data_IF_456635513786
#
_entry.id   IF_456635513786
#
_cell.length_a   1.000
_cell.length_b   1.000
_cell.length_c   1.000
_cell.angle_alpha   90.00
_cell.angle_beta   90.00
_cell.angle_gamma   90.00
#
_symmetry.space_group_name_H-M   'P 1'
#
loop_
_entity.id
_entity.type
_entity.pdbx_description
1 polymer ?
#
# COMPACT_ATOMS: atom_id res chain seq x y z
N UNK A 1 -20.46 -2.58 -14.91
CA UNK A 1 -18.74 -2.31 -15.47
C UNK A 1 -18.16 -0.99 -15.35
N UNK A 2 -18.70 -0.23 -14.99
CA UNK A 2 -18.13 1.20 -15.12
C UNK A 2 -17.74 1.32 -13.31
N UNK A 3 -18.97 1.00 -12.53
CA UNK A 3 -18.96 1.07 -11.22
C UNK A 3 -17.73 0.17 -10.60
N UNK A 4 -17.31 -0.72 -11.29
CA UNK A 4 -16.36 -1.53 -10.45
C UNK A 4 -15.03 -0.88 -10.75
N UNK A 5 -14.54 -0.13 -11.68
CA UNK A 5 -13.12 0.81 -11.93
C UNK A 5 -13.61 1.67 -11.03
N UNK A 6 -14.92 2.71 -10.67
CA UNK A 6 -14.72 3.45 -9.87
C UNK A 6 -14.07 3.06 -8.66
N UNK A 7 -14.90 1.78 -7.93
CA UNK A 7 -14.63 1.35 -6.61
C UNK A 7 -13.04 0.81 -6.72
N UNK A 8 -12.88 0.71 -7.56
CA UNK A 8 -11.21 0.05 -7.63
C UNK A 8 -9.90 1.51 -7.37
N UNK A 9 -10.53 2.21 -8.04
CA UNK A 9 -9.95 3.64 -7.94
C UNK A 9 -10.33 4.63 -6.85
N UNK A 10 -11.30 4.32 -6.49
CA UNK A 10 -11.64 5.04 -5.08
C UNK A 10 -10.98 4.18 -3.99
N UNK A 11 -11.01 2.66 -4.04
CA UNK A 11 -10.39 1.90 -3.12
C UNK A 11 -8.44 2.25 -3.04
N UNK A 12 -8.19 2.65 -4.13
CA UNK A 12 -6.31 2.89 -4.64
C UNK A 12 -6.30 4.09 -3.75
N UNK A 13 -6.67 5.02 -3.94
CA UNK A 13 -6.51 6.36 -3.65
C UNK A 13 -7.15 6.84 -1.98
N UNK A 14 -8.34 5.84 -1.28
CA UNK A 14 -8.41 5.88 0.13
C UNK A 14 -6.58 4.89 0.43
N UNK A 15 -6.34 3.54 0.15
CA UNK A 15 -5.35 3.28 0.84
C UNK A 15 -4.01 3.95 0.08
N UNK A 16 -3.80 4.59 -0.40
CA UNK A 16 -2.53 5.53 -0.73
C UNK A 16 -2.78 6.62 -0.04
N UNK A 17 -3.88 7.53 0.59
CA UNK A 17 -4.37 8.54 1.41
C UNK A 17 -4.02 8.02 2.65
N UNK A 18 -4.62 6.86 3.45
CA UNK A 18 -4.28 6.47 4.47
C UNK A 18 -2.67 6.18 4.73
N UNK A 19 -1.72 5.67 3.53
CA UNK A 19 -0.26 5.44 3.67
C UNK A 19 0.57 6.92 3.81
N UNK A 20 -0.03 7.72 3.29
CA UNK A 20 0.79 9.29 2.94
C UNK A 20 0.36 9.51 4.22
N UNK A 21 -0.51 10.12 4.90
CA UNK A 21 -1.26 10.82 6.08
C UNK A 21 -0.95 10.14 7.24
N UNK A 22 -1.30 9.06 7.39
CA UNK A 22 -1.40 8.63 8.59
C UNK A 22 -0.40 7.32 9.36
N UNK A 23 0.42 6.79 7.92
CA UNK A 23 1.45 5.52 8.33
C UNK A 23 2.83 6.22 8.22
N UNK A 24 3.36 6.49 6.78
CA UNK A 24 4.63 7.30 6.36
C UNK A 24 5.14 8.05 7.29
N UNK A 25 4.50 9.14 7.56
CA UNK A 25 5.19 9.80 8.33
C UNK A 25 5.72 9.82 9.70
N UNK A 26 4.88 9.22 10.43
CA UNK A 26 5.21 8.72 11.29
C UNK A 26 5.52 7.01 11.73
N UNK A 27 6.46 6.54 10.76
CA UNK A 27 7.49 5.43 10.39
C UNK A 27 6.61 4.22 11.32
N UNK A 28 5.30 4.03 11.31
CA UNK A 28 4.16 3.08 11.00
C UNK A 28 4.72 1.76 10.03
N UNK A 29 4.78 1.03 9.97
CA UNK A 29 5.20 -0.19 9.85
C UNK A 29 4.33 -0.85 9.38
N UNK A 30 3.13 -1.00 8.73
CA UNK A 30 1.89 -2.36 8.63
C UNK A 30 2.12 -3.39 7.70
N UNK A 31 3.49 -3.41 7.63
CA UNK A 31 3.58 -5.08 7.29
C UNK A 31 3.63 -4.87 5.56
N UNK A 32 4.10 -5.90 5.21
CA UNK A 32 3.76 -6.68 3.46
C UNK A 32 4.74 -5.73 2.21
N UNK A 33 4.57 -5.24 1.50
CA UNK A 33 5.87 -4.80 0.14
C UNK A 33 5.77 -3.24 0.95
N UNK A 34 4.68 -2.63 1.30
CA UNK A 34 4.56 -0.77 1.48
C UNK A 34 5.76 -0.92 2.84
N UNK A 35 5.29 -1.92 3.96
CA UNK A 35 5.73 -1.77 4.82
C UNK A 35 7.48 -2.05 4.56
N UNK A 36 8.06 -2.52 3.68
CA UNK A 36 9.53 -2.47 3.38
C UNK A 36 9.80 -1.28 2.21
N UNK A 37 9.12 -0.78 1.87
CA UNK A 37 9.33 0.66 1.42
C UNK A 37 9.37 1.63 2.56
N UNK A 38 8.60 1.55 3.03
CA UNK A 38 8.86 2.53 4.27
C UNK A 38 10.34 2.70 4.75
N UNK A 39 10.57 1.53 5.10
CA UNK A 39 11.89 0.75 5.50
C UNK A 39 13.34 1.00 4.93
N UNK A 40 13.01 1.06 3.76
CA UNK A 40 13.73 1.49 2.10
C UNK A 40 13.69 2.93 2.32
N UNK A 41 12.85 3.49 2.47
CA UNK A 41 12.92 5.38 2.21
C UNK A 41 13.54 5.59 3.76
N UNK A 42 13.52 5.25 4.85
CA UNK A 42 14.15 5.83 5.71
C UNK A 42 15.92 5.73 6.06
N UNK A 43 16.23 4.19 5.24
CA UNK A 43 17.58 4.45 4.55
C UNK A 43 17.96 5.18 3.56
N UNK A 44 17.50 5.33 2.50
CA UNK A 44 17.45 6.32 1.38
C UNK A 44 16.52 7.23 1.22
N UNK A 45 16.54 8.09 2.26
CA UNK A 45 15.61 9.50 1.92
C UNK A 45 15.60 10.39 0.61
N UNK A 46 15.98 10.07 -0.30
CA UNK A 46 16.48 10.55 -1.78
C UNK A 46 15.17 9.98 -2.69
N UNK A 47 14.36 8.77 -2.71
CA UNK A 47 13.84 7.93 -3.18
C UNK A 47 12.47 8.18 -2.31
N UNK A 48 11.19 8.65 -3.23
CA UNK A 48 9.75 7.91 -2.11
C UNK A 48 9.18 6.72 -2.27
N UNK A 49 8.48 6.82 -0.98
CA UNK A 49 7.61 5.03 -0.52
C UNK A 49 7.30 4.70 -1.69
N UNK A 50 6.23 5.44 -2.95
CA UNK A 50 5.68 4.84 -3.82
C UNK A 50 7.07 4.77 -4.57
N UNK A 51 7.81 4.92 -5.32
CA UNK A 51 8.99 4.52 -6.18
C UNK A 51 9.68 3.03 -5.64
N UNK A 52 9.64 2.86 -4.15
CA UNK A 52 9.94 1.62 -3.37
C UNK A 52 9.34 0.79 -4.19
N UNK A 53 7.52 0.70 -3.94
CA UNK A 53 6.25 0.44 -3.86
C UNK A 53 6.51 -0.35 -5.36
N UNK A 54 6.70 0.53 -6.65
CA UNK A 54 6.92 -0.07 -8.04
C UNK A 54 7.71 -0.98 -8.01
N UNK A 55 9.07 -0.63 -7.27
CA UNK A 55 10.34 -1.78 -7.32
C UNK A 55 9.96 -3.47 -6.60
N UNK A 56 8.89 -3.17 -5.95
CA UNK A 56 8.69 -4.46 -5.70
C UNK A 56 7.13 -5.29 -6.45
N UNK A 57 6.69 -3.83 -6.73
CA UNK A 57 5.29 -4.69 -7.45
C UNK A 57 5.58 -5.09 -8.90
N UNK A 58 6.23 -4.58 -9.16
CA UNK A 58 6.93 -4.91 -10.71
C UNK A 58 7.06 -6.63 -10.99
N UNK A 59 8.02 -6.94 -10.28
CA UNK A 59 8.50 -8.54 -10.31
C UNK A 59 7.13 -9.33 -9.78
N UNK A 60 6.39 -8.73 -8.54
CA UNK A 60 5.35 -9.25 -8.37
C UNK A 60 4.19 -9.58 -9.71
N UNK A 61 4.11 -8.53 -10.17
CA UNK A 61 3.18 -8.13 -11.46
C UNK A 61 3.45 -9.38 -12.09
N UNK A 62 4.91 -9.84 -12.68
CA UNK A 62 5.50 -10.32 -14.12
C UNK A 62 5.12 -11.56 -13.30
N UNK A 63 5.63 -12.15 -12.15
CA UNK A 63 5.27 -13.39 -11.74
C UNK A 63 3.78 -13.87 -11.67
N UNK A 64 2.80 -12.79 -11.41
CA UNK A 64 1.52 -13.20 -11.30
C UNK A 64 0.92 -13.22 -12.50
N UNK A 65 1.41 -12.57 -13.51
CA UNK A 65 1.08 -13.10 -14.83
C UNK A 65 1.58 -14.36 -15.53
N UNK A 66 3.00 -14.43 -15.02
CA UNK A 66 3.67 -15.96 -15.35
C UNK A 66 2.74 -17.29 -14.90
N UNK A 67 2.01 -16.97 -13.81
CA UNK A 67 1.50 -18.18 -12.56
C UNK A 67 -0.09 -18.09 -13.31
N UNK A 68 -0.56 -17.17 -13.49
CA UNK A 68 -2.35 -16.77 -13.32
C UNK A 68 -2.72 -16.56 -15.14
N UNK A 69 -1.74 -16.56 -15.87
CA UNK A 69 -1.66 -15.88 -16.82
C UNK A 69 -2.41 -14.57 -17.88
N UNK A 70 -3.27 -15.05 -18.80
CA UNK A 70 -4.30 -13.53 -18.84
C UNK A 70 -5.59 -13.75 -18.28
N UNK A 71 -5.89 -14.78 -17.64
CA UNK A 71 -7.06 -14.51 -16.41
C UNK A 71 -6.47 -13.83 -15.65
N UNK A 72 -5.18 -13.23 -15.25
CA UNK A 72 -4.94 -12.39 -14.01
C UNK A 72 -5.49 -11.00 -14.88
N UNK A 73 -6.45 -10.62 -14.15
CA UNK A 73 -7.31 -9.65 -14.44
C UNK A 73 -6.96 -7.77 -14.73
N UNK A 74 -6.95 -7.28 -15.84
CA UNK A 74 -6.26 -6.03 -16.49
C UNK A 74 -6.37 -4.86 -14.97
N UNK A 75 -7.75 -5.39 -14.31
CA UNK A 75 -8.21 -4.54 -12.86
C UNK A 75 -7.21 -4.78 -11.92
N UNK A 76 -6.71 -5.97 -11.95
CA UNK A 76 -5.10 -5.84 -10.92
C UNK A 76 -4.04 -5.23 -11.13
N UNK A 77 -3.89 -5.50 -12.51
CA UNK A 77 -3.01 -4.40 -13.15
C UNK A 77 -2.76 -3.07 -12.99
N UNK A 78 -3.72 -2.49 -13.54
CA UNK A 78 -4.25 -1.51 -13.03
C UNK A 78 -4.14 -0.69 -11.64
N UNK A 79 -4.43 -1.17 -10.65
CA UNK A 79 -5.13 -1.08 -9.25
C UNK A 79 -3.17 -1.18 -8.41
N UNK A 80 -2.40 -1.94 -9.04
CA UNK A 80 -1.09 -2.44 -8.64
C UNK A 80 -0.02 -1.08 -9.16
N UNK A 81 -0.38 -0.47 -10.21
CA UNK A 81 0.68 0.28 -10.96
C UNK A 81 -0.36 2.13 -10.25
N UNK A 82 -1.43 1.73 -10.46
CA UNK A 82 -2.49 3.40 -10.01
C UNK A 82 -1.55 3.57 -8.42
N UNK A 83 -1.59 2.49 -7.35
CA UNK A 83 -1.62 2.65 -5.94
C UNK A 83 -0.37 3.16 -6.03
N UNK A 84 0.57 2.95 -5.97
CA UNK A 84 1.93 3.73 -5.82
C UNK A 84 1.91 5.01 -6.71
N UNK A 85 1.85 5.13 -7.83
CA UNK A 85 1.75 6.30 -8.40
C UNK A 85 0.93 7.34 -7.49
N UNK A 86 -0.17 6.76 -7.11
CA UNK A 86 -1.47 7.36 -6.57
C UNK A 86 -0.25 8.51 -4.95
N UNK A 87 0.25 7.76 -4.42
CA UNK A 87 0.77 7.48 -3.25
C UNK A 87 1.85 9.03 -3.62
N UNK A 88 3.05 8.45 -4.80
CA UNK A 88 4.07 9.43 -4.81
C UNK A 88 3.21 10.74 -5.33
N UNK A 89 2.11 10.87 -5.80
CA UNK A 89 1.25 12.02 -6.16
C UNK A 89 0.93 12.78 -5.21
N UNK A 90 0.20 12.20 -4.04
CA UNK A 90 -0.37 12.71 -2.61
C UNK A 90 0.73 13.48 -2.03
N UNK A 91 2.00 12.40 -1.90
CA UNK A 91 3.23 12.84 -0.92
C UNK A 91 3.87 13.99 -1.72
N UNK A 92 4.02 14.26 -3.00
CA UNK A 92 4.31 15.72 -3.85
C UNK A 92 3.67 16.66 -3.38
N UNK A 93 2.20 16.34 -3.83
CA UNK A 93 1.27 17.68 -3.08
C UNK A 93 1.46 17.76 -1.78
N UNK A 94 1.82 16.85 -0.82
CA UNK A 94 0.89 17.30 0.90
C UNK A 94 2.44 17.96 1.26
N UNK A 95 3.18 17.69 0.54
CA UNK A 95 4.91 18.15 1.26
C UNK A 95 5.53 19.06 0.08
N UNK A 96 5.37 20.70 0.57
CA UNK A 96 5.64 21.80 0.11
C UNK A 96 6.81 22.00 -0.55
N UNK A 97 7.91 21.70 0.90
CA UNK A 97 9.45 21.28 0.23
C UNK A 97 10.35 20.21 0.27
N UNK A 98 11.30 19.91 -0.76
CA UNK A 98 11.86 18.90 -0.97
C UNK A 98 12.34 18.40 0.64
N UNK A 99 13.25 19.45 1.57
CA UNK A 99 13.34 18.31 3.01
C UNK A 99 12.14 18.06 3.33
N UNK A 100 11.03 18.76 3.63
CA UNK A 100 9.83 18.07 4.46
C UNK A 100 9.95 16.62 3.53
N UNK A 101 9.10 16.42 1.98
CA UNK A 101 9.43 15.28 1.05
C UNK A 101 9.86 14.34 1.54
N UNK A 102 11.72 14.68 1.85
CA UNK A 102 12.63 13.80 2.39
C UNK A 102 12.23 12.95 3.38
N UNK A 103 12.33 13.88 4.42
CA UNK A 103 12.30 13.25 5.81
C UNK A 103 10.74 12.59 6.33
N UNK A 104 9.52 13.05 5.37
CA UNK A 104 8.09 13.03 5.41
C UNK A 104 7.87 13.71 6.98
N UNK A 105 8.27 15.26 7.05
CA UNK A 105 7.93 15.22 8.74
C UNK A 105 6.26 15.45 8.78
N UNK A 106 5.93 15.27 9.63
CA UNK A 106 3.99 15.47 9.76
C UNK A 106 3.95 17.06 10.35
N UNK A 107 4.85 17.57 11.03
CA UNK A 107 4.63 18.75 11.17
C UNK A 107 4.44 19.70 10.15
N UNK A 108 5.23 19.58 8.80
CA UNK A 108 5.04 20.50 7.76
C UNK A 108 3.98 19.88 6.41
N UNK A 109 3.16 18.76 6.92
CA UNK A 109 2.29 18.10 6.08
C UNK A 109 0.98 18.84 6.17
N UNK A 110 0.74 19.25 5.04
CA UNK A 110 -0.81 20.02 4.84
C UNK A 110 -0.82 21.73 5.89
N UNK A 111 0.63 22.11 6.00
CA UNK A 111 0.41 23.01 6.89
C UNK A 111 0.77 22.71 8.47
N UNK A 112 0.99 21.43 8.42
CA UNK A 112 0.82 21.53 10.33
C UNK A 112 -0.74 20.82 10.52
N UNK A 113 -1.77 21.21 9.56
CA UNK A 113 -3.13 20.66 10.01
C UNK A 113 -3.24 19.08 10.68
N UNK A 114 -2.41 18.01 10.10
CA UNK A 114 -2.45 17.16 10.46
C UNK A 114 -1.26 16.50 11.47
N UNK A 115 -1.05 17.34 12.25
CA UNK A 115 0.62 16.74 13.52
C UNK A 115 -0.40 15.81 14.17
N UNK A 116 -0.19 14.37 14.27
CA UNK A 116 -0.89 13.46 15.23
C UNK A 116 0.93 12.91 15.64
N UNK A 117 1.68 13.63 15.95
CA UNK A 117 3.33 12.78 16.77
C UNK A 117 3.24 12.79 17.68
N UNK A 118 2.34 13.36 18.44
CA UNK A 118 2.08 12.83 20.05
C UNK A 118 0.51 12.25 20.27
N UNK A 119 0.39 11.54 18.95
CA UNK A 119 -0.96 10.40 19.21
C UNK A 119 -0.56 9.70 18.40
N UNK A 120 0.63 8.88 18.29
CA UNK A 120 0.60 7.87 17.19
C UNK A 120 -0.24 6.28 17.28
N UNK A 121 -0.73 6.56 18.41
CA UNK A 121 -1.76 5.34 18.42
C UNK A 121 -3.36 5.47 17.53
N UNK A 122 -3.67 6.86 17.53
CA UNK A 122 -4.91 7.74 17.11
C UNK A 122 -4.16 7.43 15.24
N UNK A 123 -3.57 7.85 15.27
CA UNK A 123 -2.66 7.54 14.00
C UNK A 123 -2.66 6.33 13.13
N UNK A 124 -2.20 5.70 13.96
CA UNK A 124 -2.64 4.44 13.15
C UNK A 124 -3.40 3.57 13.13
N UNK A 125 -4.30 3.86 13.99
CA UNK A 125 -6.19 3.50 14.18
C UNK A 125 -6.82 4.02 13.23
N UNK A 126 -6.71 5.45 12.97
CA UNK A 126 -7.14 6.03 11.43
C UNK A 126 -6.73 5.52 9.90
N UNK A 127 -4.87 5.11 10.10
CA UNK A 127 -5.08 4.57 8.96
C UNK A 127 -5.28 3.19 8.86
N UNK A 128 -5.22 2.32 9.32
CA UNK A 128 -5.70 0.78 9.66
C UNK A 128 -6.91 1.16 9.28
N UNK A 129 -8.00 2.00 9.96
CA UNK A 129 -9.16 1.77 8.78
C UNK A 129 -9.11 2.28 7.56
N UNK A 130 -8.40 3.06 6.77
CA UNK A 130 -8.43 3.78 5.52
C UNK A 130 -7.74 2.48 4.91
N UNK A 131 -6.63 1.87 5.41
CA UNK A 131 -5.77 0.79 4.82
C UNK A 131 -7.26 -0.90 4.41
N UNK A 132 -7.87 -0.74 5.65
CA UNK A 132 -8.54 -2.06 5.44
C UNK A 132 -9.72 -1.64 4.61
N UNK A 133 -10.47 -0.49 4.48
CA UNK A 133 -11.29 0.42 3.69
C UNK A 133 -11.30 0.28 2.13
N UNK A 134 -9.55 1.00 1.76
CA UNK A 134 -8.84 0.81 0.60
C UNK A 134 -9.03 -0.86 0.17
N UNK A 135 -8.69 -1.59 0.44
CA UNK A 135 -7.92 -3.05 0.22
C UNK A 135 -9.49 -3.69 -0.10
N UNK A 136 -10.29 -3.95 1.13
CA UNK A 136 -12.03 -4.25 1.06
C UNK A 136 -12.18 -3.83 -0.42
N UNK A 137 -12.04 -2.46 -0.61
CA UNK A 137 -12.78 -2.23 -1.81
C UNK A 137 -12.36 -2.84 -3.01
N UNK A 138 -11.14 -2.80 -3.03
CA UNK A 138 -10.44 -3.24 -3.97
C UNK A 138 -10.51 -4.86 -4.34
N UNK A 139 -10.43 -5.62 -2.95
CA UNK A 139 -10.50 -7.01 -3.29
C UNK A 139 -11.84 -7.52 -3.72
N UNK A 140 -13.09 -6.87 -2.69
CA UNK A 140 -14.56 -7.26 -3.50
C UNK A 140 -14.70 -6.97 -4.79
N UNK A 141 -13.85 -6.62 -5.92
CA UNK A 141 -13.90 -6.26 -7.26
C UNK A 141 -12.84 -7.53 -8.30
N UNK A 142 -12.80 -8.35 -7.29
CA UNK A 142 -11.68 -9.25 -7.71
C UNK A 142 -10.58 -8.52 -8.19
N UNK A 143 -9.76 -7.45 -7.59
CA UNK A 143 -8.27 -6.87 -7.69
C UNK A 143 -7.67 -6.73 -6.66
N UNK A 144 -6.27 -6.63 -6.45
CA UNK A 144 -5.53 -6.59 -5.27
C UNK A 144 -4.82 -5.43 -6.18
N UNK A 145 -4.32 -4.63 -4.44
CA UNK A 145 -3.49 -3.16 -4.83
C UNK A 145 -2.02 -3.26 -5.41
N UNK A 146 -1.23 -4.81 -4.94
CA UNK A 146 -0.27 -5.66 -5.85
C UNK A 146 0.26 -5.78 -4.74
N UNK A 147 1.39 -5.79 -3.86
CA UNK A 147 2.70 -5.92 -2.91
C UNK A 147 2.18 -7.85 -2.53
N UNK A 148 2.33 -7.87 -1.00
CA UNK A 148 1.91 -9.28 -0.40
C UNK A 148 0.64 -10.03 -0.87
N UNK A 149 -0.38 -8.98 -1.39
CA UNK A 149 -1.88 -9.51 -2.01
C UNK A 149 -1.52 -10.16 -3.03
N UNK A 150 -0.39 -10.17 -3.64
CA UNK A 150 -0.68 -10.97 -5.15
C UNK A 150 0.28 -12.31 -4.50
N UNK A 151 0.89 -12.21 -3.35
CA UNK A 151 1.54 -13.75 -2.55
C UNK A 151 0.55 -14.72 -2.09
N UNK A 152 -0.32 -13.67 -1.29
CA UNK A 152 -1.55 -14.93 -0.94
C UNK A 152 -2.24 -14.67 -2.19
N UNK A 153 -2.79 -14.25 -2.95
CA UNK A 153 -3.39 -15.25 -4.24
C UNK A 153 -2.91 -16.31 -4.79
N UNK A 154 -0.94 -15.84 -4.99
CA UNK A 154 -0.41 -17.22 -5.41
C UNK A 154 -0.94 -18.21 -4.44
N UNK A 155 -0.43 -18.12 -3.20
CA UNK A 155 -0.56 -19.33 -1.97
C UNK A 155 -2.23 -20.05 -1.99
N UNK A 156 -3.14 -18.99 -2.35
CA UNK A 156 -4.05 -19.41 -2.55
C UNK A 156 -4.60 -20.38 -3.66
N UNK A 157 -4.18 -20.20 -4.93
CA UNK A 157 -4.12 -20.81 -6.36
C UNK A 157 -3.83 -22.67 -5.39
N UNK A 158 -2.37 -22.12 -5.22
CA UNK A 158 -1.19 -23.43 -5.49
C UNK A 158 -1.82 -24.66 -3.94
N UNK A 159 -1.98 -23.99 -2.74
CA UNK A 159 -2.78 -24.33 -1.37
C UNK A 159 -4.08 -24.67 -1.11
N UNK A 160 -5.29 -24.38 -2.28
CA UNK A 160 -6.33 -23.98 -1.79
C UNK A 160 -6.80 -23.72 -0.53
N UNK A 161 -6.46 -22.75 -0.71
CA UNK A 161 -6.67 -22.30 0.63
C UNK A 161 -7.05 -20.78 0.65
N UNK A 162 -8.31 -20.78 1.70
CA UNK A 162 -8.90 -19.11 1.83
C UNK A 162 -8.45 -18.03 1.60
N UNK A 163 -8.75 -17.27 0.85
CA UNK A 163 -7.54 -15.64 0.75
C UNK A 163 -6.89 -14.95 1.83
N UNK A 164 -8.52 -14.74 2.88
CA UNK A 164 -8.13 -14.40 4.57
C UNK A 164 -6.75 -15.29 5.27
N UNK A 165 -6.95 -16.98 5.19
CA UNK A 165 -5.97 -17.62 5.88
C UNK A 165 -4.86 -17.42 5.37
N UNK A 166 -4.71 -17.18 3.59
CA UNK A 166 -3.17 -17.25 3.15
C UNK A 166 -2.66 -15.78 3.55
N UNK A 167 -3.26 -14.92 3.45
CA UNK A 167 -2.92 -13.61 4.07
C UNK A 167 -2.53 -13.41 5.75
N UNK A 168 -3.22 -14.13 6.74
CA UNK A 168 -2.62 -14.64 8.43
C UNK A 168 -1.75 -15.48 7.82
N UNK A 169 -1.31 -16.43 7.52
CA UNK A 169 -0.67 -17.53 7.41
C UNK A 169 0.63 -16.58 6.94
N UNK A 170 0.97 -15.54 6.09
CA UNK A 170 2.24 -14.66 5.56
C UNK A 170 2.43 -13.67 6.92
N UNK A 171 1.68 -13.69 7.63
CA UNK A 171 2.03 -12.18 8.60
C UNK A 171 2.18 -12.81 9.76
N UNK A 172 1.98 -14.22 10.33
CA UNK A 172 2.22 -15.34 11.88
C UNK A 172 3.54 -15.64 11.41
N UNK A 173 4.45 -15.45 10.54
CA UNK A 173 5.74 -15.95 10.61
C UNK A 173 6.42 -15.07 11.33
N UNK A 174 5.72 -13.71 11.33
CA UNK A 174 6.64 -12.50 12.15
C UNK A 174 6.74 -12.69 13.94
N UNK A 175 5.58 -13.17 14.43
CA UNK A 175 5.48 -12.87 15.29
C UNK A 175 6.26 -14.77 16.32
N UNK A 176 6.76 -15.43 15.90
CA UNK A 176 6.85 -16.70 16.51
C UNK A 176 8.69 -17.03 16.41
N UNK A 177 9.29 -15.56 16.64
CA UNK A 177 10.76 -15.79 16.97
C UNK A 177 11.02 -14.56 18.12
#
# INVERSE_FOLDING_TARGET
WWSSWFFILLGCTLLAAGYVYFISPYNIVPGGVYGASIVLHNIFPGVQVGTFGYMFDIPLLILAFLIFGSKFGSRTIVAALYTPGCMNLITKLSFPNEEALRNLDPSQMLGGILDLSDHLMLASFIGSVFLGVGVGLVVRQQATTGGTDIVAMMIQKYFNIGFSNAVLSSEERRVGK
#
